data_IF_122623183881
#
_entry.id   IF_122623183881
#
_cell.length_a   1.000
_cell.length_b   1.000
_cell.length_c   1.000
_cell.angle_alpha   90.00
_cell.angle_beta   90.00
_cell.angle_gamma   90.00
#
_symmetry.space_group_name_H-M   'P 1'
#
loop_
_entity.id
_entity.type
_entity.pdbx_description
1 polymer ?
#
# COMPACT_ATOMS: atom_id res chain seq x y z
N UNK A 1 28.19 61.56 -25.05
CA UNK A 1 28.00 59.96 -25.11
C UNK A 1 27.50 59.83 -23.92
N UNK A 2 26.03 60.05 -23.51
CA UNK A 2 25.68 59.84 -22.14
C UNK A 2 25.55 58.72 -21.10
N UNK A 3 25.65 58.82 -19.95
CA UNK A 3 25.71 57.62 -19.20
C UNK A 3 24.62 57.12 -19.34
N UNK A 4 23.55 57.40 -19.17
CA UNK A 4 22.29 57.16 -19.57
C UNK A 4 22.09 55.73 -20.53
N UNK A 5 23.00 55.86 -21.69
CA UNK A 5 22.14 54.73 -22.54
C UNK A 5 23.22 53.08 -22.14
N UNK A 6 24.13 53.66 -21.43
CA UNK A 6 24.84 52.21 -20.42
C UNK A 6 24.55 51.53 -19.58
N UNK A 7 23.25 52.32 -19.03
CA UNK A 7 22.65 51.77 -17.35
C UNK A 7 21.40 51.10 -18.04
N UNK A 8 20.08 51.46 -19.36
CA UNK A 8 19.69 51.07 -19.92
C UNK A 8 19.80 49.43 -20.37
N UNK A 9 20.96 49.26 -20.91
CA UNK A 9 21.84 47.95 -21.67
C UNK A 9 22.33 46.68 -20.37
N UNK A 10 22.70 47.59 -19.05
CA UNK A 10 23.07 46.93 -17.87
C UNK A 10 21.71 46.01 -17.40
N UNK A 11 20.16 46.74 -17.21
CA UNK A 11 19.58 46.49 -16.85
C UNK A 11 18.42 45.40 -17.80
N UNK A 12 18.40 45.49 -18.98
CA UNK A 12 17.99 44.81 -20.07
C UNK A 12 18.90 43.40 -20.16
N UNK A 13 19.92 43.74 -19.52
CA UNK A 13 20.91 42.27 -19.46
C UNK A 13 20.52 41.38 -18.08
N UNK A 14 20.41 42.07 -17.23
CA UNK A 14 20.05 41.28 -15.90
C UNK A 14 18.75 40.83 -16.22
N UNK A 15 17.73 41.58 -17.19
CA UNK A 15 16.19 40.90 -16.67
C UNK A 15 16.39 39.64 -17.96
N UNK A 16 17.11 39.77 -18.90
CA UNK A 16 17.35 38.34 -20.12
C UNK A 16 18.30 37.34 -18.85
N UNK A 17 19.09 37.89 -18.27
CA UNK A 17 19.88 36.90 -17.24
C UNK A 17 19.00 36.06 -16.09
N UNK A 18 17.70 36.76 -15.90
CA UNK A 18 16.69 36.39 -14.80
C UNK A 18 15.33 35.70 -15.79
N UNK A 19 15.38 35.63 -16.83
CA UNK A 19 14.15 35.19 -17.64
C UNK A 19 14.43 33.85 -18.15
N UNK A 20 16.04 33.52 -17.97
CA UNK A 20 16.69 31.62 -17.89
C UNK A 20 16.45 31.15 -16.71
N UNK A 21 15.98 31.43 -15.50
CA UNK A 21 15.78 30.51 -14.40
C UNK A 21 14.12 29.85 -14.55
N UNK A 22 14.06 29.51 -15.85
CA UNK A 22 12.93 28.36 -15.70
C UNK A 22 13.71 26.89 -15.10
N UNK A 23 13.52 26.99 -13.88
CA UNK A 23 13.34 25.66 -13.08
C UNK A 23 12.26 25.38 -13.82
N UNK A 24 12.38 23.68 -15.12
CA UNK A 24 12.05 23.03 -15.94
C UNK A 24 11.30 21.88 -14.24
N UNK A 25 11.06 22.00 -13.44
CA UNK A 25 9.89 21.34 -12.98
C UNK A 25 9.06 21.15 -13.81
N UNK A 26 8.55 20.36 -14.96
CA UNK A 26 7.43 19.92 -15.87
C UNK A 26 6.52 19.78 -14.29
N UNK A 27 5.14 20.61 -15.03
CA UNK A 27 3.95 20.47 -13.68
C UNK A 27 3.54 19.04 -13.65
N UNK A 28 3.96 18.75 -12.39
CA UNK A 28 3.97 17.46 -11.91
C UNK A 28 2.78 16.72 -12.71
N UNK A 29 2.20 16.42 -13.51
CA UNK A 29 0.25 16.03 -14.13
C UNK A 29 -0.04 15.79 -12.82
N UNK A 30 -0.76 16.56 -12.25
CA UNK A 30 -1.43 16.39 -10.61
C UNK A 30 -1.96 14.91 -10.86
N UNK A 31 -1.40 13.95 -9.71
CA UNK A 31 -1.46 12.54 -9.72
C UNK A 31 -3.00 12.52 -9.18
N UNK A 32 -4.27 11.61 -9.74
CA UNK A 32 -5.33 11.38 -9.17
C UNK A 32 -5.39 11.31 -7.77
N UNK A 33 -6.01 12.14 -6.92
CA UNK A 33 -6.25 12.11 -5.92
C UNK A 33 -6.98 10.41 -5.19
N UNK A 34 -6.68 9.59 -5.68
CA UNK A 34 -7.76 8.30 -5.32
C UNK A 34 -6.38 6.99 -5.21
N UNK A 35 -5.80 6.92 -4.61
CA UNK A 35 -5.31 5.93 -4.73
C UNK A 35 -5.79 4.19 -3.58
N UNK A 36 -5.74 3.37 -4.60
CA UNK A 36 -6.44 2.05 -3.81
C UNK A 36 -5.18 1.53 -2.48
N UNK A 37 -4.83 2.77 -2.07
CA UNK A 37 -3.68 2.33 -1.12
C UNK A 37 -3.39 3.41 -0.32
N UNK A 38 -3.80 3.26 1.12
CA UNK A 38 -2.77 4.63 1.97
C UNK A 38 -2.04 3.87 3.01
N UNK A 39 -1.51 4.69 3.92
CA UNK A 39 -0.57 4.48 4.81
C UNK A 39 -1.29 4.08 6.16
N UNK A 40 -1.02 3.51 6.96
CA UNK A 40 -0.70 3.01 8.52
C UNK A 40 0.69 3.39 8.85
N UNK A 41 0.42 4.36 10.05
CA UNK A 41 1.40 5.02 11.21
C UNK A 41 1.58 4.50 12.23
N UNK A 42 0.05 4.08 12.91
CA UNK A 42 -0.08 3.72 13.64
C UNK A 42 -1.44 2.94 13.69
N UNK A 43 -1.98 2.32 15.11
CA UNK A 43 -3.06 1.16 14.84
C UNK A 43 -4.44 2.17 14.12
N UNK A 44 -4.20 3.55 14.37
CA UNK A 44 -5.69 4.13 14.52
C UNK A 44 -6.12 4.83 13.47
N UNK A 45 -5.58 4.68 12.49
CA UNK A 45 -5.89 5.66 11.20
C UNK A 45 -6.60 4.68 10.01
N UNK A 46 -6.76 3.54 9.94
CA UNK A 46 -7.66 3.07 8.93
C UNK A 46 -8.92 3.62 8.42
N UNK A 47 -9.07 3.80 7.19
CA UNK A 47 -10.13 4.42 6.31
C UNK A 47 -11.25 3.38 6.98
N UNK A 48 -12.49 3.44 6.91
CA UNK A 48 -13.48 2.30 6.99
C UNK A 48 -14.56 2.21 6.05
N UNK A 49 -14.88 1.42 5.48
CA UNK A 49 -16.07 0.92 4.34
C UNK A 49 -15.75 0.55 3.12
N UNK A 50 -14.44 0.04 3.03
CA UNK A 50 -13.94 -0.75 1.81
C UNK A 50 -15.00 -1.91 1.90
N UNK A 51 -14.33 -2.73 0.82
CA UNK A 51 -14.93 -3.81 0.46
C UNK A 51 -13.61 -5.20 1.15
N UNK A 52 -12.19 -4.71 0.93
CA UNK A 52 -10.98 -5.49 1.50
C UNK A 52 -9.87 -4.48 1.72
N UNK A 53 -9.06 -4.83 2.89
CA UNK A 53 -8.12 -4.11 3.16
C UNK A 53 -6.96 -5.10 3.51
N UNK A 54 -6.00 -4.70 2.34
CA UNK A 54 -5.00 -5.72 1.92
C UNK A 54 -3.67 -4.72 2.80
N UNK A 55 -3.13 -5.38 3.85
CA UNK A 55 -1.79 -5.34 3.86
C UNK A 55 -0.58 -5.70 3.54
N UNK A 56 0.23 -5.01 2.77
CA UNK A 56 1.85 -5.01 2.26
C UNK A 56 2.82 -5.34 3.59
N UNK A 57 2.93 -6.38 4.13
CA UNK A 57 3.84 -6.65 5.45
C UNK A 57 5.14 -7.85 5.03
N UNK A 58 6.24 -7.14 5.31
CA UNK A 58 7.76 -7.86 5.55
C UNK A 58 7.60 -8.73 6.91
N UNK A 59 7.97 -10.01 6.76
CA UNK A 59 8.76 -10.46 7.97
C UNK A 59 10.15 -10.06 7.99
N UNK A 60 11.02 -9.43 7.55
CA UNK A 60 12.25 -9.22 7.40
C UNK A 60 12.51 -7.47 7.51
N UNK A 61 13.14 -6.97 7.97
CA UNK A 61 13.67 -5.98 7.68
C UNK A 61 14.00 -5.56 6.69
N UNK A 62 13.27 -4.50 6.34
CA UNK A 62 13.72 -3.83 4.71
C UNK A 62 13.96 -2.10 4.62
N UNK A 63 13.98 -1.97 5.83
CA UNK A 63 14.06 -0.13 5.92
C UNK A 63 15.44 0.28 5.35
N UNK A 64 16.52 -0.75 5.08
CA UNK A 64 17.42 -0.26 4.32
C UNK A 64 17.78 -1.30 3.36
N UNK A 65 17.14 -0.97 1.85
CA UNK A 65 17.25 -1.88 0.69
C UNK A 65 18.35 -1.83 0.00
N UNK A 66 19.49 -1.46 0.42
CA UNK A 66 21.13 -1.55 0.11
C UNK A 66 21.37 -2.67 0.38
N UNK A 67 21.19 -2.95 1.83
CA UNK A 67 21.77 -3.97 2.81
C UNK A 67 20.84 -5.33 2.68
N UNK A 68 20.16 -5.21 1.83
CA UNK A 68 19.12 -6.26 1.21
C UNK A 68 19.61 -7.17 -0.08
N UNK A 69 19.55 -8.11 0.17
CA UNK A 69 20.35 -9.46 -1.18
C UNK A 69 19.58 -9.13 -2.33
N UNK A 70 20.25 -8.90 -3.55
CA UNK A 70 19.43 -8.31 -4.68
C UNK A 70 18.08 -8.74 -5.29
N UNK A 71 18.17 -10.18 -4.70
CA UNK A 71 16.81 -10.86 -5.62
C UNK A 71 15.56 -10.16 -4.24
N UNK A 72 15.88 -10.23 -2.92
CA UNK A 72 14.70 -9.44 -1.80
C UNK A 72 14.34 -8.36 -2.39
N UNK A 73 15.70 -7.57 -2.33
CA UNK A 73 15.46 -6.26 -2.70
C UNK A 73 14.60 -5.54 -3.97
N UNK A 74 15.03 -6.78 -5.25
CA UNK A 74 13.89 -6.40 -6.24
C UNK A 74 12.43 -7.18 -5.94
N UNK A 75 12.01 -7.87 -5.34
CA UNK A 75 10.95 -8.33 -5.00
C UNK A 75 10.41 -7.32 -4.13
N UNK A 76 10.73 -6.52 -3.32
CA UNK A 76 10.57 -5.50 -2.16
C UNK A 76 10.36 -3.77 -2.81
N UNK A 77 11.16 -3.95 -4.26
CA UNK A 77 10.96 -2.58 -4.85
C UNK A 77 9.55 -2.81 -6.00
N UNK A 78 9.87 -4.25 -6.46
CA UNK A 78 8.11 -4.38 -7.65
C UNK A 78 7.62 -4.73 -7.02
N UNK A 79 6.98 -5.21 -5.81
CA UNK A 79 5.90 -4.87 -4.78
C UNK A 79 5.20 -3.47 -4.53
N UNK A 80 6.20 -2.80 -4.16
CA UNK A 80 6.01 -1.49 -3.54
C UNK A 80 5.08 -0.95 -4.53
N UNK A 81 6.32 -0.66 -5.68
CA UNK A 81 6.36 0.28 -7.10
C UNK A 81 4.82 -0.54 -7.70
N UNK A 82 4.63 -1.71 -7.85
CA UNK A 82 3.35 -2.14 -8.26
C UNK A 82 1.91 -1.59 -7.11
N UNK A 83 2.25 -1.86 -6.07
CA UNK A 83 1.17 -0.80 -4.96
C UNK A 83 0.72 0.40 -5.35
N UNK A 84 1.92 1.28 -5.47
CA UNK A 84 1.74 2.56 -5.52
C UNK A 84 1.63 3.35 -6.90
N UNK A 85 2.52 2.34 -7.28
CA UNK A 85 2.46 2.86 -9.08
C UNK A 85 1.04 2.64 -10.09
N UNK A 86 0.07 1.74 -9.19
CA UNK A 86 -0.88 0.96 -9.90
C UNK A 86 -2.01 2.58 -9.23
N UNK A 87 -2.13 3.18 -9.96
CA UNK A 87 -3.65 4.43 -10.14
C UNK A 87 -4.69 3.24 -10.11
N UNK A 88 -5.61 3.56 -9.12
CA UNK A 88 -6.87 2.85 -9.66
C UNK A 88 -8.04 3.86 -10.36
N UNK A 89 -8.68 3.59 -11.25
CA UNK A 89 -9.57 4.19 -12.14
C UNK A 89 -9.84 5.53 -11.92
N UNK A 90 -8.89 6.38 -12.08
CA UNK A 90 -9.32 7.85 -12.32
C UNK A 90 -9.87 8.14 -13.93
N UNK A 91 -9.29 7.03 -14.84
CA UNK A 91 -9.26 7.39 -16.35
C UNK A 91 -7.95 8.93 -16.48
N UNK A 92 -7.95 9.58 -17.34
CA UNK A 92 -7.29 10.65 -17.58
C UNK A 92 -7.31 11.89 -16.92
N UNK A 93 -8.46 11.65 -15.81
CA UNK A 93 -9.79 12.90 -15.79
C UNK A 93 -9.88 12.82 -14.21
N UNK A 94 -8.93 11.98 -13.27
CA UNK A 94 -9.48 11.96 -12.11
C UNK A 94 -10.38 11.92 -10.90
N UNK A 95 -11.59 11.71 -11.97
CA UNK A 95 -13.17 11.88 -11.27
C UNK A 95 -13.89 10.95 -10.93
N UNK A 96 -13.23 9.31 -11.20
CA UNK A 96 -14.12 8.36 -10.78
C UNK A 96 -13.14 8.04 -8.83
N UNK A 97 -14.37 8.25 -8.00
CA UNK A 97 -13.96 7.91 -6.78
C UNK A 97 -14.11 6.62 -6.63
N UNK A 98 -13.04 5.85 -5.16
CA UNK A 98 -13.29 4.89 -5.12
C UNK A 98 -14.96 4.21 -4.45
N UNK A 99 -15.36 3.27 -5.41
CA UNK A 99 -17.00 2.84 -4.58
C UNK A 99 -16.79 2.06 -3.58
N UNK A 100 -16.33 2.35 -2.21
CA UNK A 100 -16.96 1.85 -0.77
C UNK A 100 -17.23 0.32 -0.93
N UNK A 101 -17.02 -0.25 0.09
CA UNK A 101 -18.10 -1.18 0.17
C UNK A 101 -17.61 -2.81 -1.09
N UNK A 102 -17.05 -2.12 -2.47
CA UNK A 102 -17.05 -3.05 -3.60
C UNK A 102 -14.93 -2.90 -3.87
N UNK A 103 -14.28 -1.99 -3.18
CA UNK A 103 -12.76 -1.82 -3.44
C UNK A 103 -11.90 -2.45 -2.52
N UNK A 104 -10.84 -2.87 -2.69
CA UNK A 104 -10.20 -2.97 -2.28
C UNK A 104 -9.43 -1.95 -1.69
N UNK A 105 -8.19 -1.67 -0.45
CA UNK A 105 -7.68 -0.63 0.07
C UNK A 105 -6.20 -1.17 0.43
N UNK A 106 -4.92 -0.60 -0.26
CA UNK A 106 -3.78 -1.56 -0.17
C UNK A 106 -3.40 -0.59 1.47
N UNK A 107 -3.36 -1.08 2.85
CA UNK A 107 -2.52 -0.52 3.52
C UNK A 107 -0.77 -0.80 3.77
N UNK A 108 -0.10 -0.04 3.73
CA UNK A 108 1.54 0.38 3.60
C UNK A 108 1.96 0.92 5.05
N UNK A 109 2.47 0.01 5.73
CA UNK A 109 3.09 0.45 7.01
C UNK A 109 4.43 1.71 6.66
N UNK A 110 3.76 2.61 7.65
CA UNK A 110 4.89 3.75 7.30
C UNK A 110 5.27 4.57 8.73
N UNK A 111 6.26 5.22 8.53
CA UNK A 111 7.03 5.94 9.68
C UNK A 111 5.69 7.35 9.43
N UNK A 112 5.61 7.80 8.61
CA UNK A 112 4.99 8.88 8.38
C UNK A 112 3.86 9.20 7.86
N UNK A 113 3.01 10.33 8.39
CA UNK A 113 1.43 10.49 7.23
C UNK A 113 1.55 11.13 6.28
N UNK A 114 1.74 11.02 5.00
CA UNK A 114 1.70 11.94 4.16
C UNK A 114 0.42 12.58 3.66
N UNK A 115 -0.70 12.21 4.29
CA UNK A 115 -1.49 13.18 4.07
C UNK A 115 -1.63 14.32 4.88
N UNK A 116 -1.22 14.60 6.05
CA UNK A 116 -0.19 15.41 6.90
C UNK A 116 0.63 16.19 6.49
N UNK A 117 1.49 15.78 5.93
CA UNK A 117 3.18 16.50 4.95
C UNK A 117 2.59 17.00 3.48
N UNK A 118 1.00 17.03 3.07
CA UNK A 118 1.07 17.11 1.86
C UNK A 118 1.50 16.92 0.94
N UNK A 119 2.42 15.89 0.98
CA UNK A 119 3.58 15.00 -0.05
C UNK A 119 3.04 14.02 -0.48
N UNK A 120 1.33 13.66 -0.48
CA UNK A 120 0.96 12.22 -1.03
C UNK A 120 1.17 12.36 -2.21
N UNK A 121 1.04 13.03 -3.33
CA UNK A 121 1.12 13.49 -4.60
C UNK A 121 2.54 12.81 -4.86
N UNK A 122 3.61 13.21 -4.16
CA UNK A 122 5.25 12.92 -4.11
C UNK A 122 5.43 11.56 -3.41
N UNK A 123 4.32 10.84 -2.72
CA UNK A 123 4.58 9.33 -2.56
C UNK A 123 5.01 8.36 -2.79
N UNK A 124 4.97 8.06 -4.21
CA UNK A 124 5.30 7.49 -5.16
C UNK A 124 6.78 7.49 -4.91
N UNK A 125 7.48 8.61 -4.74
CA UNK A 125 9.11 8.43 -4.54
C UNK A 125 9.71 8.83 -3.26
N UNK A 126 8.95 8.51 -2.35
CA UNK A 126 9.28 8.58 -0.75
C UNK A 126 8.84 6.86 -0.24
N UNK A 127 7.65 6.62 -0.77
CA UNK A 127 7.39 5.57 -0.22
C UNK A 127 8.37 3.93 0.25
N UNK A 128 8.83 3.93 -0.59
CA UNK A 128 10.20 2.58 -0.23
C UNK A 128 11.07 3.68 0.89
N UNK A 129 11.38 5.05 1.26
CA UNK A 129 12.10 5.45 2.68
C UNK A 129 11.26 4.98 3.58
N UNK A 130 9.77 5.42 3.18
CA UNK A 130 9.12 5.78 4.58
C UNK A 130 8.63 4.41 5.15
N UNK A 131 9.13 3.40 4.60
CA UNK A 131 8.37 1.66 4.95
C UNK A 131 8.84 1.83 6.20
N UNK A 132 8.19 1.31 7.40
CA UNK A 132 8.47 0.93 9.05
C UNK A 132 7.91 -0.70 8.66
N UNK A 133 9.33 -1.54 8.73
CA UNK A 133 9.67 -2.76 9.36
C UNK A 133 9.28 -3.09 10.76
N UNK A 134 9.25 -2.03 11.48
CA UNK A 134 8.48 -2.32 13.09
C UNK A 134 7.41 -2.42 13.48
N UNK A 135 6.71 -1.68 12.52
CA UNK A 135 4.76 -1.91 12.54
C UNK A 135 4.97 -2.91 11.60
N UNK A 136 5.24 -3.04 10.05
CA UNK A 136 5.10 -4.56 9.41
C UNK A 136 4.85 -5.59 10.20
N UNK A 137 6.00 -6.09 11.78
CA UNK A 137 6.25 -7.08 12.42
C UNK A 137 5.39 -7.12 13.40
N UNK A 138 5.23 -5.66 13.87
CA UNK A 138 4.13 -5.86 15.12
C UNK A 138 2.50 -6.41 14.06
N UNK A 139 2.34 -5.97 13.48
CA UNK A 139 1.09 -6.08 12.58
C UNK A 139 0.84 -7.72 12.85
N UNK A 140 2.22 -8.33 11.43
CA UNK A 140 2.23 -9.67 11.20
C UNK A 140 2.18 -10.79 13.05
N UNK A 141 2.94 -9.87 14.14
CA UNK A 141 2.61 -10.85 15.57
C UNK A 141 1.12 -10.79 15.96
N UNK A 142 0.27 -9.69 15.93
CA UNK A 142 -0.73 -9.40 15.65
C UNK A 142 -1.75 -10.84 15.02
N UNK A 143 -1.45 -10.72 13.58
CA UNK A 143 -2.08 -11.62 13.42
C UNK A 143 -2.00 -13.01 13.12
N UNK A 144 -0.67 -13.39 13.78
CA UNK A 144 -0.47 -14.43 14.35
C UNK A 144 -1.51 -15.29 15.58
N UNK A 145 -1.12 -14.20 16.45
CA UNK A 145 -2.58 -14.16 17.88
C UNK A 145 -3.31 -15.00 17.44
N UNK A 146 -4.13 -13.95 16.07
CA UNK A 146 -5.41 -14.08 15.67
C UNK A 146 -6.16 -15.66 14.65
N UNK A 147 -4.93 -15.86 14.16
CA UNK A 147 -4.90 -17.18 13.17
C UNK A 147 -4.94 -18.46 14.21
N UNK A 148 -5.43 -19.68 14.15
CA UNK A 148 -5.14 -20.86 14.87
C UNK A 148 -4.52 -21.66 13.53
N UNK A 149 -4.07 -21.08 12.11
CA UNK A 149 -3.05 -22.00 11.22
C UNK A 149 -1.46 -22.28 11.65
N UNK A 150 -1.22 -23.01 12.10
CA UNK A 150 -0.06 -23.23 12.69
C UNK A 150 1.13 -23.18 11.75
N UNK A 151 0.84 -23.26 10.52
CA UNK A 151 1.65 -23.30 9.00
C UNK A 151 1.97 -21.70 9.06
N UNK A 152 0.90 -21.06 9.13
CA UNK A 152 0.99 -19.81 9.00
C UNK A 152 1.21 -18.84 9.90
N UNK A 153 1.31 -19.43 11.18
CA UNK A 153 1.93 -19.07 12.20
C UNK A 153 3.01 -18.85 12.43
N UNK A 154 3.98 -19.86 11.64
CA UNK A 154 5.49 -20.09 11.30
C UNK A 154 5.64 -19.29 10.63
N UNK A 155 5.09 -18.98 9.59
CA UNK A 155 5.22 -17.92 8.53
C UNK A 155 5.45 -16.38 8.73
N UNK A 156 4.15 -15.85 9.78
CA UNK A 156 4.35 -14.52 10.15
C UNK A 156 5.86 -14.28 11.27
N UNK A 157 6.38 -15.70 11.42
CA UNK A 157 7.22 -15.69 12.64
C UNK A 157 8.68 -15.87 12.05
N UNK A 158 8.74 -16.61 11.12
CA UNK A 158 10.18 -16.89 10.37
C UNK A 158 10.12 -17.23 9.00
N UNK A 159 8.64 -15.99 8.35
CA UNK A 159 8.78 -16.16 6.56
C UNK A 159 9.71 -15.08 6.48
N UNK A 160 9.94 -14.61 5.64
CA UNK A 160 10.85 -12.92 5.00
C UNK A 160 9.49 -12.18 4.47
N UNK A 161 8.76 -12.84 4.02
CA UNK A 161 7.67 -12.30 3.22
C UNK A 161 8.34 -11.76 1.43
N UNK A 162 7.96 -10.54 0.90
CA UNK A 162 6.36 -10.72 1.09
C UNK A 162 4.94 -10.95 1.11
N UNK A 163 4.13 -10.34 2.68
CA UNK A 163 3.30 -11.23 2.50
C UNK A 163 1.68 -10.03 2.05
N UNK A 164 1.06 -10.60 1.62
CA UNK A 164 -0.13 -10.14 1.39
C UNK A 164 -1.57 -10.17 2.33
N UNK A 165 -2.38 -9.75 3.01
CA UNK A 165 -2.62 -10.19 3.04
C UNK A 165 -4.09 -9.76 3.80
N UNK A 166 -4.92 -10.31 3.04
CA UNK A 166 -6.31 -9.27 3.05
C UNK A 166 -7.41 -9.73 4.38
N UNK A 167 -8.06 -8.29 4.49
CA UNK A 167 -9.41 -8.97 5.65
C UNK A 167 -10.48 -8.00 4.90
N UNK A 168 -11.83 -8.30 6.11
CA UNK A 168 -12.73 -7.64 5.75
C UNK A 168 -13.09 -6.68 6.79
N UNK A 169 -12.89 -6.44 7.72
CA UNK A 169 -12.56 -5.24 8.41
C UNK A 169 -10.61 -4.87 9.23
N UNK A 170 -10.67 -3.86 9.14
CA UNK A 170 -9.25 -2.90 9.48
C UNK A 170 -9.05 -3.69 10.56
N UNK A 171 -7.48 -4.30 10.86
CA UNK A 171 -6.99 -4.96 11.88
C UNK A 171 -6.99 -4.17 13.23
N UNK A 172 -6.64 -3.02 12.77
CA UNK A 172 -6.91 -1.92 14.03
C UNK A 172 -8.47 -2.05 14.44
N UNK A 173 -9.28 -2.29 14.23
CA UNK A 173 -10.44 -2.32 14.50
C UNK A 173 -11.14 -3.89 15.77
N UNK A 174 -10.46 -4.72 15.51
CA UNK A 174 -10.43 -6.00 16.48
C UNK A 174 -9.80 -6.02 17.86
N UNK A 175 -8.97 -4.89 17.95
CA UNK A 175 -8.75 -4.76 19.61
C UNK A 175 -8.98 -4.30 19.98
N UNK A 176 -10.00 -4.72 20.93
CA UNK A 176 -11.73 -3.77 21.86
C UNK A 176 -10.88 -2.70 22.02
N UNK A 177 -12.27 -1.44 21.98
CA UNK A 177 -12.70 -0.55 22.56
C UNK A 177 -11.75 0.57 22.46
N UNK A 178 -10.22 0.70 22.67
CA UNK A 178 -9.64 1.76 22.98
C UNK A 178 -9.29 2.81 21.50
N UNK A 179 -9.38 1.95 20.28
CA UNK A 179 -8.23 2.75 19.10
C UNK A 179 -9.42 3.03 17.73
N UNK A 180 -10.94 3.18 17.89
CA UNK A 180 -11.48 3.04 16.61
C UNK A 180 -12.51 4.49 17.16
N UNK A 181 -12.62 5.20 16.51
CA UNK A 181 -14.02 6.68 17.12
C UNK A 181 -15.56 5.98 16.69
N UNK A 182 -15.31 4.97 15.84
CA UNK A 182 -16.70 4.57 15.50
C UNK A 182 -17.05 2.95 15.33
N UNK A 183 -16.20 2.45 17.02
CA UNK A 183 -16.24 1.20 17.47
C UNK A 183 -17.94 0.75 17.65
N UNK A 184 -18.33 -0.55 16.73
CA UNK A 184 -19.48 -0.94 17.04
C UNK A 184 -19.27 -1.99 17.56
N UNK A 185 -19.76 -2.09 18.97
CA UNK A 185 -19.73 -3.39 19.94
C UNK A 185 -18.54 -4.39 19.64
N UNK A 186 -18.04 -4.83 20.82
CA UNK A 186 -16.75 -5.51 20.85
C UNK A 186 -17.52 -7.16 21.09
N UNK A 187 -17.91 -7.80 19.54
CA UNK A 187 -18.00 -8.83 19.70
C UNK A 187 -16.70 -9.53 18.83
N UNK A 188 -16.19 -10.40 19.31
CA UNK A 188 -14.81 -11.28 18.90
C UNK A 188 -15.75 -11.56 17.45
N UNK A 189 -15.28 -11.04 16.32
CA UNK A 189 -15.65 -11.28 15.52
C UNK A 189 -14.74 -12.92 14.74
N UNK A 190 -15.64 -14.22 14.42
CA UNK A 190 -14.62 -14.92 13.54
C UNK A 190 -14.97 -14.25 12.09
N UNK A 191 -13.81 -14.02 11.66
CA UNK A 191 -13.49 -13.07 10.28
C UNK A 191 -12.85 -14.18 9.28
N UNK A 192 -12.76 -14.25 7.82
CA UNK A 192 -11.60 -14.73 7.05
C UNK A 192 -10.74 -13.96 6.28
N UNK A 193 -9.71 -14.36 6.52
CA UNK A 193 -8.23 -13.86 5.77
C UNK A 193 -7.77 -14.61 4.85
N UNK A 194 -7.42 -13.86 3.96
CA UNK A 194 -7.05 -14.34 2.37
C UNK A 194 -5.24 -13.93 2.94
N UNK A 195 -4.78 -14.89 2.88
CA UNK A 195 -3.13 -15.02 2.97
C UNK A 195 -2.52 -15.05 1.97
N UNK A 196 -1.65 -14.39 1.29
CA UNK A 196 -0.39 -14.37 0.28
C UNK A 196 1.10 -14.68 0.85
N UNK A 197 1.70 -15.53 0.13
CA UNK A 197 3.11 -15.36 0.59
C UNK A 197 4.10 -15.22 -0.91
N UNK A 198 4.66 -13.83 -1.17
CA UNK A 198 5.19 -13.93 -1.81
C UNK A 198 6.52 -13.97 -2.06
N UNK A 199 7.20 -14.52 -1.36
CA UNK A 199 8.72 -14.56 -0.48
C UNK A 199 9.54 -14.81 -1.90
N UNK A 200 8.90 -16.31 -3.11
CA UNK A 200 9.08 -16.45 -3.70
C UNK A 200 9.01 -16.62 -5.35
N UNK A 201 7.52 -15.36 -5.26
CA UNK A 201 7.88 -15.04 -6.78
C UNK A 201 8.18 -14.21 -7.46
N UNK A 202 8.02 -14.52 -8.87
CA UNK A 202 9.09 -13.57 -9.72
C UNK A 202 8.54 -12.09 -9.28
N UNK A 203 9.93 -11.17 -9.55
CA UNK A 203 9.55 -10.03 -9.60
C UNK A 203 8.51 -9.63 -10.91
N UNK A 204 8.18 -9.92 -11.49
CA UNK A 204 7.70 -9.31 -12.97
C UNK A 204 6.35 -9.74 -12.89
N UNK A 205 5.80 -10.48 -11.80
CA UNK A 205 4.43 -11.17 -11.62
C UNK A 205 3.45 -9.91 -10.48
N UNK A 206 4.55 -9.08 -10.00
CA UNK A 206 3.85 -8.23 -8.94
C UNK A 206 2.64 -7.10 -9.40
N UNK A 207 2.97 -6.89 -10.98
CA UNK A 207 2.58 -5.48 -10.93
C UNK A 207 0.44 -6.52 -11.47
N UNK A 208 0.61 -7.41 -11.90
CA UNK A 208 -0.06 -8.40 -12.18
C UNK A 208 -1.01 -8.80 -10.64
N UNK A 209 -0.32 -9.76 -10.18
CA UNK A 209 -0.63 -9.84 -8.49
C UNK A 209 -1.36 -8.54 -8.16
N UNK A 210 -1.22 -7.08 -8.12
CA UNK A 210 -1.79 -5.74 -7.66
C UNK A 210 -2.90 -5.53 -7.95
N UNK A 211 -2.50 -5.63 -9.19
CA UNK A 211 -3.80 -5.37 -10.43
C UNK A 211 -5.26 -6.83 -10.28
N UNK A 212 -4.70 -7.52 -9.96
CA UNK A 212 -6.13 -8.73 -9.61
C UNK A 212 -6.81 -8.04 -8.22
N UNK A 213 -5.83 -8.05 -7.07
CA UNK A 213 -6.33 -7.34 -5.82
C UNK A 213 -7.08 -6.17 -5.72
N UNK A 214 -7.01 -5.30 -6.72
CA UNK A 214 -7.49 -3.87 -7.06
C UNK A 214 -8.85 -4.08 -7.52
N UNK A 215 -9.01 -5.30 -8.80
CA UNK A 215 -10.31 -5.50 -8.72
C UNK A 215 -11.26 -4.90 -7.99
N UNK A 216 -13.02 -4.48 -9.11
CA UNK A 216 -13.67 -4.69 -7.58
C UNK A 216 -14.08 -6.07 -7.07
N UNK A 217 -14.41 -6.07 -5.85
CA UNK A 217 -15.13 -7.28 -5.14
C UNK A 217 -16.72 -7.44 -5.20
N UNK A 218 -17.08 -8.36 -5.17
CA UNK A 218 -18.61 -9.22 -5.64
C UNK A 218 -19.11 -8.82 -4.50
N UNK A 219 -20.27 -8.39 -4.49
CA UNK A 219 -20.82 -8.35 -2.70
C UNK A 219 -21.16 -10.33 -2.66
N UNK A 220 -21.13 -10.78 -1.52
CA UNK A 220 -21.31 -11.67 -1.40
C UNK A 220 -22.25 -12.40 0.38
N UNK A 221 -22.53 -12.98 0.30
CA UNK A 221 -23.57 -13.25 1.75
C UNK A 221 -22.34 -13.67 3.04
N UNK A 222 -21.35 -14.13 2.91
CA UNK A 222 -20.55 -14.56 3.42
C UNK A 222 -19.06 -14.10 3.33
N UNK A 223 -18.40 -13.72 4.89
CA UNK A 223 -17.18 -13.49 4.21
C UNK A 223 -15.62 -14.61 3.27
N UNK A 224 -15.90 -15.63 3.55
CA UNK A 224 -15.60 -16.80 2.64
C UNK A 224 -15.69 -16.06 1.36
N UNK A 225 -17.38 -16.46 0.54
CA UNK A 225 -17.78 -16.31 -0.54
C UNK A 225 -17.13 -14.73 -0.88
N UNK A 226 -16.41 -13.73 -0.17
CA UNK A 226 -16.53 -12.67 -0.20
C UNK A 226 -14.99 -12.47 -1.11
N UNK A 227 -13.98 -13.62 -0.60
CA UNK A 227 -12.80 -13.81 -0.71
C UNK A 227 -12.56 -14.71 -1.65
N UNK A 228 -13.36 -15.47 -2.09
CA UNK A 228 -12.89 -16.27 -2.80
C UNK A 228 -12.72 -16.10 -4.31
N UNK A 229 -13.78 -15.18 -5.07
CA UNK A 229 -13.41 -14.76 -6.07
C UNK A 229 -11.58 -14.47 -6.40
N UNK A 230 -11.21 -13.61 -5.36
CA UNK A 230 -9.82 -12.96 -5.72
C UNK A 230 -8.91 -14.20 -5.29
N UNK A 231 -9.34 -14.91 -4.62
CA UNK A 231 -8.02 -16.23 -3.98
C UNK A 231 -8.25 -16.91 -5.73
N UNK A 232 -9.31 -17.59 -6.22
CA UNK A 232 -9.21 -18.18 -7.59
C UNK A 232 -8.43 -17.08 -8.55
N UNK A 233 -8.69 -16.12 -8.90
CA UNK A 233 -8.04 -15.06 -9.51
C UNK A 233 -6.07 -15.02 -9.02
N UNK A 234 -6.15 -15.32 -8.02
CA UNK A 234 -4.41 -15.38 -7.83
C UNK A 234 -3.97 -16.70 -8.46
N UNK A 235 -5.00 -17.76 -8.47
CA UNK A 235 -4.01 -19.17 -8.16
C UNK A 235 -2.81 -19.29 -9.15
N UNK A 236 -3.34 -18.70 -10.61
CA UNK A 236 -2.33 -18.50 -11.47
C UNK A 236 -1.30 -17.65 -11.31
N UNK A 237 -1.22 -16.83 -10.84
CA UNK A 237 -0.42 -15.84 -10.89
C UNK A 237 0.95 -16.03 -9.26
N UNK A 238 0.32 -16.55 -8.33
CA UNK A 238 1.23 -17.00 -7.26
C UNK A 238 2.00 -18.48 -7.41
N UNK A 239 3.13 -18.38 -7.31
CA UNK A 239 3.77 -19.90 -7.26
C UNK A 239 3.28 -20.51 -6.40
N UNK A 240 3.24 -21.79 -6.56
CA UNK A 240 2.69 -22.84 -5.38
C UNK A 240 1.45 -22.31 -4.75
N UNK A 241 0.39 -22.01 -5.36
CA UNK A 241 -0.56 -21.52 -4.71
C UNK A 241 -0.88 -22.20 -3.87
N UNK A 242 -0.94 -23.35 -3.65
CA UNK A 242 -1.27 -24.92 -2.64
C UNK A 242 -0.46 -23.94 -1.10
N UNK A 243 0.55 -24.05 -1.15
CA UNK A 243 1.34 -23.56 -0.13
C UNK A 243 1.46 -22.18 0.16
N UNK A 244 1.23 -21.36 -1.20
CA UNK A 244 1.31 -19.63 -0.91
C UNK A 244 0.29 -18.75 -0.82
N UNK A 245 -1.06 -19.25 -1.08
CA UNK A 245 -2.30 -18.75 -0.72
C UNK A 245 -3.80 -19.16 -0.46
N UNK A 246 -3.82 -19.14 0.75
CA UNK A 246 -4.62 -19.60 1.69
C UNK A 246 -5.64 -18.66 2.63
N UNK A 247 -6.83 -19.41 2.52
CA UNK A 247 -7.89 -18.50 2.87
C UNK A 247 -7.94 -19.25 4.10
N UNK A 248 -7.95 -18.49 5.51
CA UNK A 248 -8.08 -19.12 7.30
C UNK A 248 -8.88 -18.29 7.78
N UNK A 249 -9.34 -19.05 9.01
CA UNK A 249 -10.31 -18.09 9.87
C UNK A 249 -9.31 -17.58 10.86
N UNK A 250 -10.06 -16.31 11.04
CA UNK A 250 -9.39 -15.48 12.50
C UNK A 250 -9.99 -14.86 13.13
N UNK A 251 -9.67 -15.19 14.88
CA UNK A 251 -10.51 -14.43 15.62
C UNK A 251 -9.42 -13.16 16.12
N UNK A 252 -9.93 -12.25 15.38
CA UNK A 252 -9.22 -10.92 16.23
C UNK A 252 -9.86 -10.60 16.97
#
# INVERSE_FOLDING_TARGET
MDNTFKYFFALLLIAVLFAGCKTGEEPVSELPEFYSWDEITKEDKEDTGYGVYTYVLFGRRVDNPGALDPETRERYLSLLNSVIGSADYGGKDGTRRMKKGLSNVFYLPAKIYFKATGLKPKAQYYAREIYDSNLSTYLLATLRKATENTEIRQQFTTGPGPFLISTLQPIGQYHGKEFSRNSVNNQKTTSVMLYANLSKTNPDNMKEIVSTYKRYIKEAKDDAEKLKPLQLSLVDLVQNANENLQSVKIRL
#
